data_IF_987110286406
#
_entry.id   IF_987110286406
#
_cell.length_a   1.000
_cell.length_b   1.000
_cell.length_c   1.000
_cell.angle_alpha   90.00
_cell.angle_beta   90.00
_cell.angle_gamma   90.00
#
_symmetry.space_group_name_H-M   'P 1'
#
loop_
_entity.id
_entity.type
_entity.pdbx_description
1 polymer ?
#
# COMPACT_ATOMS: atom_id res chain seq x y z
N UNK A 1 23.39 -33.12 9.73
CA UNK A 1 23.49 -31.75 8.95
C UNK A 1 23.86 -31.48 7.49
N UNK A 2 22.64 -30.09 7.70
CA UNK A 2 22.50 -29.88 5.94
C UNK A 2 23.59 -28.33 6.25
N UNK A 3 24.46 -28.87 5.16
CA UNK A 3 25.30 -27.91 4.84
C UNK A 3 24.64 -27.10 3.98
N UNK A 4 25.33 -25.82 4.64
CA UNK A 4 24.79 -24.23 4.58
C UNK A 4 25.52 -24.07 2.60
N UNK A 5 24.90 -24.38 2.02
CA UNK A 5 25.69 -24.10 0.52
C UNK A 5 24.89 -24.15 -0.24
N UNK A 6 23.09 -24.34 -0.36
CA UNK A 6 22.47 -23.74 -1.45
C UNK A 6 21.18 -23.30 -1.03
N UNK A 7 21.47 -22.00 -0.56
CA UNK A 7 20.34 -21.14 0.49
C UNK A 7 19.04 -20.77 -0.89
N UNK A 8 18.80 -20.98 -1.55
CA UNK A 8 18.26 -20.34 -3.43
C UNK A 8 17.73 -21.85 -3.74
N UNK A 9 18.08 -22.91 -3.68
CA UNK A 9 17.39 -23.88 -4.52
C UNK A 9 16.38 -24.19 -4.61
N UNK A 10 15.82 -24.25 -3.14
CA UNK A 10 14.67 -24.64 -3.05
C UNK A 10 12.89 -23.70 -3.15
N UNK A 11 13.73 -22.31 -3.37
CA UNK A 11 12.87 -21.27 -3.29
C UNK A 11 12.28 -20.81 -5.19
N UNK A 12 11.41 -20.82 -5.70
CA UNK A 12 10.90 -20.27 -7.14
C UNK A 12 11.76 -18.90 -7.19
N UNK A 13 12.21 -18.47 -8.57
CA UNK A 13 12.92 -17.85 -8.64
C UNK A 13 12.11 -16.37 -9.03
N UNK A 14 10.59 -16.24 -8.40
CA UNK A 14 10.06 -14.91 -8.85
C UNK A 14 10.77 -13.73 -8.25
N UNK A 15 11.75 -13.43 -7.03
CA UNK A 15 12.26 -12.32 -7.00
C UNK A 15 13.79 -12.25 -7.54
N UNK A 16 14.04 -11.22 -7.81
CA UNK A 16 15.80 -10.37 -7.82
C UNK A 16 15.99 -10.43 -6.80
N UNK A 17 16.37 -10.88 -6.27
CA UNK A 17 17.08 -10.61 -4.70
C UNK A 17 17.73 -9.91 -4.23
N UNK A 18 18.38 -8.99 -3.38
CA UNK A 18 19.61 -7.71 -3.50
C UNK A 18 20.04 -9.58 -2.26
N UNK A 19 21.66 -9.23 -2.45
CA UNK A 19 22.67 -10.41 -1.99
C UNK A 19 22.70 -9.60 -0.09
N UNK A 20 22.10 -9.49 0.26
CA UNK A 20 21.61 -9.33 2.31
C UNK A 20 20.51 -10.14 2.48
N UNK A 21 21.19 -10.73 3.96
CA UNK A 21 20.18 -11.37 4.15
C UNK A 21 20.33 -10.53 5.70
N UNK A 22 19.28 -10.27 5.99
CA UNK A 22 19.02 -9.30 7.29
C UNK A 22 18.27 -10.55 8.46
N UNK A 23 19.00 -10.17 9.50
CA UNK A 23 18.73 -11.36 11.06
C UNK A 23 17.79 -10.64 12.17
N UNK A 24 18.11 -8.97 11.98
CA UNK A 24 17.88 -8.56 12.80
C UNK A 24 16.85 -7.17 12.82
N UNK A 25 15.77 -6.63 13.16
CA UNK A 25 15.48 -5.13 12.79
C UNK A 25 14.60 -4.89 14.19
N UNK A 26 15.14 -3.10 14.09
CA UNK A 26 14.74 -2.36 15.17
C UNK A 26 14.06 -0.55 14.93
N UNK A 27 13.01 -0.08 14.82
CA UNK A 27 13.16 1.16 13.98
C UNK A 27 13.11 1.23 13.20
N UNK A 28 13.46 1.87 12.59
CA UNK A 28 13.72 2.59 11.07
C UNK A 28 15.23 1.66 10.37
N UNK A 29 15.67 0.48 11.54
CA UNK A 29 17.13 0.19 10.72
C UNK A 29 17.01 -1.60 10.76
N UNK A 30 17.69 -1.98 10.48
CA UNK A 30 17.86 -3.58 9.77
C UNK A 30 19.37 -3.82 10.22
N UNK A 31 19.52 -5.01 10.59
CA UNK A 31 20.96 -5.71 10.49
C UNK A 31 21.05 -6.62 9.85
N UNK A 32 22.41 -7.06 9.22
CA UNK A 32 22.48 -8.59 8.42
C UNK A 32 23.32 -8.85 9.31
N UNK A 33 23.43 -10.40 8.16
CA UNK A 33 24.38 -11.95 9.29
C UNK A 33 25.28 -11.06 9.63
N UNK A 34 26.66 -9.97 8.64
CA UNK A 34 27.93 -9.67 8.79
C UNK A 34 27.86 -8.56 9.61
N UNK A 35 26.44 -8.37 10.61
CA UNK A 35 26.31 -7.52 11.36
C UNK A 35 26.58 -5.66 11.11
N UNK A 36 26.03 -5.74 10.09
CA UNK A 36 26.19 -4.15 9.22
C UNK A 36 24.44 -3.53 9.53
N UNK A 37 24.19 -2.38 9.78
CA UNK A 37 23.24 -1.18 9.84
C UNK A 37 22.97 -1.13 8.41
N UNK A 38 21.81 -1.13 8.68
CA UNK A 38 21.22 -0.75 7.12
C UNK A 38 19.77 0.49 7.75
N UNK A 39 19.70 1.89 7.09
CA UNK A 39 18.82 2.44 6.91
C UNK A 39 17.29 1.96 6.12
N UNK A 40 16.37 1.60 6.77
CA UNK A 40 15.23 0.97 6.21
C UNK A 40 14.19 2.39 5.33
N UNK A 41 14.38 2.33 4.21
CA UNK A 41 13.83 3.97 3.94
C UNK A 41 12.73 2.77 2.63
N UNK A 42 12.71 1.72 2.35
CA UNK A 42 11.22 1.15 2.22
C UNK A 42 9.83 0.58 2.99
N UNK A 43 10.63 -0.12 4.35
CA UNK A 43 9.82 -0.87 5.17
C UNK A 43 9.09 -1.84 4.52
N UNK A 44 9.55 -3.01 3.85
CA UNK A 44 8.43 -3.90 3.80
C UNK A 44 7.88 -3.14 2.42
N UNK A 45 8.43 -2.20 1.63
CA UNK A 45 7.35 -1.80 0.82
C UNK A 45 5.96 -1.15 1.82
N UNK A 46 6.03 -0.36 2.26
CA UNK A 46 5.34 0.45 3.44
C UNK A 46 4.54 -0.50 4.18
N UNK A 47 4.94 -1.58 4.86
CA UNK A 47 4.37 -2.36 5.67
C UNK A 47 4.57 -2.13 6.98
N UNK A 48 6.31 -1.86 7.35
CA UNK A 48 6.52 -1.91 8.86
C UNK A 48 6.47 -0.33 9.42
N UNK A 49 5.21 0.16 9.20
CA UNK A 49 4.94 1.00 8.96
C UNK A 49 5.44 1.71 10.21
N UNK A 50 5.54 1.14 11.63
CA UNK A 50 5.99 1.52 13.11
C UNK A 50 7.53 1.08 13.53
N UNK A 51 7.71 0.57 11.99
CA UNK A 51 9.33 -0.01 12.09
C UNK A 51 9.56 -1.45 12.68
N UNK A 52 10.47 -1.72 12.54
CA UNK A 52 10.97 -3.10 12.67
C UNK A 52 10.98 -3.65 14.50
N UNK A 53 10.02 -4.83 14.51
CA UNK A 53 9.96 -4.82 16.04
C UNK A 53 9.37 -4.00 17.28
N UNK A 54 8.63 -3.18 16.61
CA UNK A 54 7.82 -2.06 17.47
C UNK A 54 7.37 -2.66 19.31
N UNK A 55 7.18 -2.30 19.80
CA UNK A 55 7.10 -2.80 21.70
C UNK A 55 5.84 -3.12 21.55
N UNK A 56 4.94 -2.44 20.98
CA UNK A 56 3.61 -2.44 21.42
C UNK A 56 2.50 -3.91 20.50
N UNK A 57 3.15 -3.85 19.11
CA UNK A 57 2.93 -4.78 18.52
C UNK A 57 3.78 -6.48 18.66
N UNK A 58 4.87 -5.89 19.26
CA UNK A 58 5.57 -7.62 19.65
C UNK A 58 5.11 -8.01 21.12
N UNK A 59 4.62 -7.16 22.06
CA UNK A 59 3.78 -7.41 23.01
C UNK A 59 2.61 -8.24 22.42
N UNK A 60 2.01 -7.54 21.83
CA UNK A 60 0.31 -8.04 21.33
C UNK A 60 0.50 -9.01 20.84
N UNK A 61 1.43 -9.58 19.47
CA UNK A 61 1.54 -10.39 18.98
C UNK A 61 2.15 -12.14 20.49
N UNK A 62 2.99 -12.08 21.34
CA UNK A 62 3.65 -12.70 22.09
C UNK A 62 2.18 -13.20 23.27
N UNK A 63 1.72 -11.98 23.61
CA UNK A 63 0.71 -12.10 24.30
C UNK A 63 -0.65 -13.07 23.89
N UNK A 64 -0.95 -12.72 22.19
CA UNK A 64 -2.07 -13.80 21.78
C UNK A 64 -1.43 -14.69 21.14
N UNK A 65 -0.37 -15.00 20.82
CA UNK A 65 0.24 -16.28 20.33
C UNK A 65 0.14 -17.58 21.76
N UNK A 66 0.29 -16.98 22.60
CA UNK A 66 -0.16 -17.71 24.43
C UNK A 66 -1.01 -17.97 24.67
N UNK A 67 -2.24 -17.37 24.16
CA UNK A 67 -3.63 -17.33 24.13
C UNK A 67 -4.39 -18.31 23.49
N UNK A 68 -4.43 -17.75 22.08
CA UNK A 68 -5.22 -18.24 21.24
C UNK A 68 -4.70 -17.98 19.46
N UNK A 69 -4.45 -18.39 18.53
CA UNK A 69 -3.96 -18.11 17.13
C UNK A 69 -5.19 -18.49 16.75
N UNK A 70 -5.90 -19.07 16.04
CA UNK A 70 -6.84 -19.31 15.16
C UNK A 70 -8.42 -20.67 15.73
N UNK A 71 -9.47 -20.35 15.30
CA UNK A 71 -10.67 -21.13 15.46
C UNK A 71 -11.16 -21.63 14.36
N UNK A 72 -11.19 -20.51 13.35
CA UNK A 72 -12.11 -20.71 12.13
C UNK A 72 -13.09 -19.75 12.10
N UNK A 73 -13.82 -18.84 11.11
CA UNK A 73 -14.78 -18.00 11.21
C UNK A 73 -16.41 -18.77 11.15
N UNK A 74 -16.23 -19.99 11.46
CA UNK A 74 -17.46 -20.93 11.74
C UNK A 74 -17.62 -20.40 13.10
N UNK A 75 -17.22 -19.48 13.69
CA UNK A 75 -17.13 -19.29 15.63
C UNK A 75 -16.65 -17.62 15.47
N UNK A 76 -17.41 -17.13 16.55
CA UNK A 76 -17.27 -15.96 16.70
C UNK A 76 -15.60 -15.64 17.27
N UNK A 77 -15.44 -14.47 16.94
CA UNK A 77 -13.76 -14.11 17.64
C UNK A 77 -13.83 -12.72 17.87
N UNK A 78 -13.38 -12.85 19.20
CA UNK A 78 -13.71 -11.48 19.94
C UNK A 78 -12.57 -10.22 19.45
N UNK A 79 -11.43 -10.80 19.08
CA UNK A 79 -10.51 -9.49 18.07
C UNK A 79 -10.55 -9.19 17.07
N UNK A 80 -11.51 -10.13 16.49
CA UNK A 80 -11.57 -9.87 15.10
C UNK A 80 -12.75 -9.06 15.02
N UNK A 81 -13.42 -8.26 16.01
CA UNK A 81 -14.97 -7.47 16.22
C UNK A 81 -14.46 -6.56 16.84
N UNK A 82 -13.36 -6.80 17.68
CA UNK A 82 -12.83 -5.22 18.08
C UNK A 82 -12.13 -4.55 16.98
N UNK A 83 -11.34 -5.49 16.18
CA UNK A 83 -10.81 -4.38 15.59
C UNK A 83 -11.51 -4.01 14.09
N UNK A 84 -12.38 -4.57 13.43
CA UNK A 84 -13.40 -4.30 12.80
C UNK A 84 -14.44 -2.90 13.19
N UNK A 85 -14.88 -2.83 14.91
CA UNK A 85 -15.49 -1.84 15.43
C UNK A 85 -14.12 -0.57 15.34
N UNK A 86 -13.09 -0.48 15.57
CA UNK A 86 -11.57 0.04 15.76
C UNK A 86 -11.74 0.71 14.21
N UNK A 87 -11.55 -0.03 13.28
CA UNK A 87 -11.37 0.02 11.66
C UNK A 87 -12.82 0.99 11.14
N UNK A 88 -14.24 0.70 11.45
CA UNK A 88 -15.19 1.50 11.86
C UNK A 88 -15.15 2.90 11.72
N UNK A 89 -14.85 2.96 12.97
CA UNK A 89 -14.64 4.34 13.67
C UNK A 89 -13.44 5.48 13.01
N UNK A 90 -12.12 4.23 12.92
CA UNK A 90 -11.38 5.35 12.44
C UNK A 90 -11.89 5.67 10.63
N UNK A 91 -12.06 4.70 9.55
CA UNK A 91 -12.73 5.11 8.51
C UNK A 91 -13.90 5.87 8.04
N UNK A 92 -15.37 5.98 8.74
CA UNK A 92 -16.38 5.97 8.74
C UNK A 92 -17.18 5.33 7.87
N UNK A 93 -16.35 3.53 8.18
CA UNK A 93 -17.24 2.51 6.93
C UNK A 93 -18.12 1.65 8.36
N UNK A 94 -18.76 0.57 7.61
CA UNK A 94 -19.98 0.39 8.70
C UNK A 94 -19.81 -1.35 9.00
N UNK A 95 -19.15 -2.20 8.02
CA UNK A 95 -18.57 -3.43 8.34
C UNK A 95 -16.82 -3.67 7.08
N UNK A 96 -16.85 -4.63 7.64
CA UNK A 96 -14.91 -5.09 7.35
C UNK A 96 -15.21 -6.15 7.31
N UNK A 97 -15.14 -7.41 6.02
CA UNK A 97 -13.94 -8.71 6.02
C UNK A 97 -12.64 -8.49 5.87
N UNK A 98 -12.26 -9.57 6.71
CA UNK A 98 -11.06 -9.66 6.54
C UNK A 98 -10.32 -10.81 5.79
N UNK A 99 -9.22 -10.79 5.39
CA UNK A 99 -8.24 -11.71 4.67
C UNK A 99 -7.02 -11.57 5.11
N UNK A 100 -5.78 -12.49 4.15
CA UNK A 100 -4.67 -12.26 4.37
C UNK A 100 -3.47 -11.28 4.31
N UNK A 101 -3.84 -10.51 3.03
CA UNK A 101 -3.19 -9.71 2.34
C UNK A 101 -4.29 -8.65 1.45
N UNK A 102 -3.30 -7.43 0.99
CA UNK A 102 -4.12 -6.71 -0.38
C UNK A 102 -4.59 -7.13 -1.23
N UNK A 103 -4.17 -8.50 -1.75
CA UNK A 103 -4.59 -8.79 -3.07
C UNK A 103 -6.37 -9.56 -2.74
N UNK A 104 -6.09 -10.24 -1.70
CA UNK A 104 -7.41 -11.00 -0.90
C UNK A 104 -8.53 -10.03 -0.96
N UNK A 105 -8.16 -8.53 0.00
CA UNK A 105 -8.80 -7.44 0.03
C UNK A 105 -9.53 -6.66 -1.00
N UNK A 106 -8.78 -6.73 -2.12
CA UNK A 106 -8.98 -6.38 -3.45
C UNK A 106 -9.71 -6.95 -4.39
N UNK A 107 -9.71 -8.91 -4.26
CA UNK A 107 -10.55 -10.02 -4.49
C UNK A 107 -12.01 -9.66 -4.20
N UNK A 108 -12.06 -9.17 -2.43
CA UNK A 108 -13.36 -9.41 -1.66
C UNK A 108 -14.04 -7.71 -2.62
N UNK A 109 -13.44 -6.74 -2.81
CA UNK A 109 -13.74 -5.63 -3.22
C UNK A 109 -14.17 -5.13 -4.44
N UNK A 110 -13.61 -6.24 -5.48
CA UNK A 110 -14.03 -7.17 -6.96
C UNK A 110 -14.74 -7.48 -6.90
N UNK A 111 -15.31 -8.66 -5.99
CA UNK A 111 -16.67 -9.78 -5.83
C UNK A 111 -17.95 -8.59 -5.55
N UNK A 112 -17.73 -7.96 -4.53
CA UNK A 112 -19.03 -6.72 -4.40
C UNK A 112 -19.43 -5.90 -5.54
N UNK A 113 -18.13 -5.30 -6.13
CA UNK A 113 -18.58 -4.46 -7.60
C UNK A 113 -19.49 -5.25 -8.63
N UNK A 114 -19.36 -6.87 -8.62
CA UNK A 114 -19.93 -7.76 -9.57
C UNK A 114 -21.25 -7.93 -8.78
N UNK A 115 -21.27 -8.21 -7.63
CA UNK A 115 -22.57 -8.31 -7.00
C UNK A 115 -23.33 -7.32 -7.33
N UNK A 116 -23.08 -5.73 -6.79
CA UNK A 116 -23.78 -4.73 -7.27
C UNK A 116 -24.14 -4.48 -8.49
N UNK A 117 -23.34 -4.80 -9.63
CA UNK A 117 -24.18 -4.99 -10.63
C UNK A 117 -24.92 -6.22 -11.30
N UNK A 118 -24.90 -7.25 -10.82
CA UNK A 118 -25.83 -8.35 -10.86
C UNK A 118 -27.44 -7.45 -10.22
N UNK A 119 -27.15 -7.29 -9.05
CA UNK A 119 -28.47 -6.30 -8.35
C UNK A 119 -29.19 -5.51 -9.27
N UNK A 120 -28.52 -4.56 -10.08
CA UNK A 120 -28.49 -3.92 -10.80
C UNK A 120 -29.14 -4.46 -12.05
N UNK A 121 -29.12 -5.88 -12.55
CA UNK A 121 -29.55 -6.43 -14.00
C UNK A 121 -28.33 -6.57 -14.97
N UNK A 122 -27.12 -5.90 -14.26
CA UNK A 122 -26.19 -5.88 -15.38
C UNK A 122 -25.37 -7.24 -15.81
N UNK A 123 -25.01 -7.99 -16.69
CA UNK A 123 -25.21 -9.37 -16.90
C UNK A 123 -23.89 -9.41 -16.69
N UNK A 124 -22.74 -8.35 -17.47
CA UNK A 124 -21.48 -8.76 -17.40
C UNK A 124 -20.79 -7.42 -16.44
N UNK A 125 -20.74 -7.27 -15.13
CA UNK A 125 -20.35 -6.13 -14.16
C UNK A 125 -18.60 -6.08 -14.90
N UNK A 126 -18.93 -4.22 -15.18
CA UNK A 126 -17.65 -4.02 -14.98
C UNK A 126 -16.74 -2.84 -14.10
N UNK A 127 -15.66 -2.81 -14.04
CA UNK A 127 -14.40 -2.06 -12.71
C UNK A 127 -14.15 -1.03 -13.77
N UNK A 128 -13.71 0.25 -13.66
CA UNK A 128 -13.10 1.33 -14.26
C UNK A 128 -12.00 0.71 -13.76
N UNK A 129 -10.56 1.02 -13.86
CA UNK A 129 -9.53 0.84 -13.19
C UNK A 129 -8.28 1.85 -14.31
N UNK A 130 -7.78 2.11 -13.52
CA UNK A 130 -6.65 3.02 -13.55
C UNK A 130 -5.17 2.46 -14.74
N UNK A 131 -4.27 3.53 -15.41
CA UNK A 131 -3.23 3.19 -16.03
C UNK A 131 -2.40 3.17 -14.83
N UNK A 132 -1.25 2.44 -15.09
CA UNK A 132 -0.30 2.77 -13.56
C UNK A 132 -0.80 1.97 -12.89
N UNK A 133 -1.96 1.67 -12.44
CA UNK A 133 -2.13 0.68 -11.45
C UNK A 133 -1.75 -0.13 -10.38
N UNK A 134 -1.74 -0.45 -9.67
CA UNK A 134 -1.07 -2.05 -9.06
C UNK A 134 -2.35 -2.52 -7.59
N UNK A 135 -2.79 -3.63 -8.32
CA UNK A 135 -4.03 -4.22 -7.48
C UNK A 135 -3.82 -5.35 -6.74
N UNK A 136 -2.98 -6.06 -7.39
CA UNK A 136 -2.31 -7.22 -6.65
C UNK A 136 -1.77 -8.43 -7.79
N UNK A 137 -1.47 -9.50 -7.46
CA UNK A 137 -1.42 -10.79 -8.34
C UNK A 137 -2.00 -11.84 -8.79
N UNK A 138 -3.46 -12.25 -7.73
CA UNK A 138 -4.26 -13.31 -8.24
C UNK A 138 -4.82 -12.90 -9.40
N UNK A 139 -5.48 -13.58 -9.83
CA UNK A 139 -6.05 -13.54 -11.58
C UNK A 139 -7.02 -12.13 -11.59
N UNK A 140 -7.96 -11.95 -10.85
CA UNK A 140 -8.73 -10.63 -10.61
C UNK A 140 -7.71 -9.79 -10.49
N UNK A 141 -7.03 -9.27 -9.42
CA UNK A 141 -6.16 -8.22 -9.06
C UNK A 141 -5.33 -7.91 -10.20
N UNK A 142 -4.84 -9.23 -11.02
CA UNK A 142 -3.66 -9.06 -11.77
C UNK A 142 -4.13 -8.46 -12.91
N UNK A 143 -5.89 -9.02 -13.40
CA UNK A 143 -6.54 -8.45 -14.28
C UNK A 143 -6.91 -6.88 -14.29
N UNK A 144 -6.53 -6.40 -13.03
CA UNK A 144 -7.06 -4.81 -12.67
C UNK A 144 -5.82 -4.13 -13.12
N UNK A 145 -4.49 -4.59 -12.15
CA UNK A 145 -3.37 -4.44 -12.42
C UNK A 145 -3.13 -3.78 -13.92
N UNK A 146 -2.49 -2.40 -14.10
CA UNK A 146 -2.34 -2.33 -15.14
C UNK A 146 -0.71 -2.07 -15.67
N UNK A 147 0.19 -3.71 -15.59
CA UNK A 147 1.64 -3.89 -15.84
C UNK A 147 1.43 -5.25 -16.79
N UNK A 148 1.82 -4.94 -17.58
CA UNK A 148 1.82 -6.03 -18.49
C UNK A 148 2.85 -6.79 -18.72
N UNK A 149 4.13 -6.54 -18.01
CA UNK A 149 5.40 -7.41 -17.61
C UNK A 149 4.82 -8.28 -16.51
N UNK A 150 4.26 -8.13 -15.76
CA UNK A 150 2.90 -8.75 -14.51
C UNK A 150 2.17 -9.94 -15.17
N UNK A 151 1.66 -9.35 -16.39
CA UNK A 151 0.27 -10.29 -16.86
C UNK A 151 0.58 -11.10 -18.01
N UNK A 152 2.27 -10.84 -18.50
CA UNK A 152 2.27 -12.04 -19.64
C UNK A 152 2.78 -13.10 -19.28
N UNK A 153 2.06 -14.33 -20.12
CA UNK A 153 1.84 -15.60 -19.64
C UNK A 153 0.96 -15.75 -18.99
N UNK A 154 0.12 -15.42 -18.32
CA UNK A 154 -1.21 -15.76 -17.47
C UNK A 154 -2.47 -15.15 -18.23
N UNK A 155 -2.10 -15.15 -19.55
CA UNK A 155 -3.48 -14.69 -19.99
C UNK A 155 -4.26 -16.00 -20.62
N UNK A 156 -5.76 -16.52 -20.86
CA UNK A 156 -6.62 -15.00 -20.28
C UNK A 156 -6.98 -14.41 -18.87
N UNK A 157 -7.01 -13.49 -18.99
CA UNK A 157 -7.18 -12.25 -18.47
C UNK A 157 -8.51 -12.94 -17.92
N UNK A 158 -9.04 -12.07 -16.31
CA UNK A 158 -10.70 -12.33 -16.33
C UNK A 158 -11.41 -10.62 -16.80
N UNK A 159 -12.26 -11.13 -17.63
CA UNK A 159 -12.93 -10.38 -17.82
C UNK A 159 -13.73 -8.82 -17.68
N UNK A 160 -14.29 -7.72 -17.63
CA UNK A 160 -14.91 -6.99 -16.84
C UNK A 160 -14.33 -5.79 -16.18
N UNK A 161 -12.85 -5.42 -17.04
CA UNK A 161 -12.04 -4.47 -16.39
C UNK A 161 -11.67 -3.69 -17.80
N UNK A 162 -12.27 -1.95 -17.55
CA UNK A 162 -11.81 -1.19 -18.44
C UNK A 162 -10.70 -0.64 -17.92
N UNK A 163 -9.89 -0.14 -18.78
CA UNK A 163 -8.91 1.33 -18.25
C UNK A 163 -9.04 2.62 -19.05
N UNK A 164 -8.90 3.28 -18.16
CA UNK A 164 -8.34 4.93 -18.23
C UNK A 164 -7.40 5.36 -17.88
N UNK A 165 -7.13 6.51 -18.55
CA UNK A 165 -6.06 7.53 -17.49
C UNK A 165 -6.09 7.87 -16.58
N UNK A 166 -5.20 7.71 -15.39
CA UNK A 166 -5.48 8.41 -14.04
C UNK A 166 -5.18 10.22 -14.62
N UNK A 167 -6.09 10.62 -13.55
CA UNK A 167 -6.55 12.35 -13.33
C UNK A 167 -6.98 12.35 -14.71
N UNK A 168 -7.69 11.30 -15.48
CA UNK A 168 -8.51 12.07 -16.76
C UNK A 168 -10.04 11.25 -16.20
N UNK A 169 -11.02 12.79 -15.80
CA UNK A 169 -12.22 12.35 -15.46
C UNK A 169 -12.82 12.58 -17.06
N UNK A 170 -12.73 12.85 -17.71
CA UNK A 170 -13.52 13.31 -19.49
C UNK A 170 -13.41 11.80 -20.06
N UNK A 171 -12.03 10.57 -19.43
CA UNK A 171 -12.13 9.60 -20.22
C UNK A 171 -12.97 8.43 -19.59
N UNK A 172 -12.78 8.74 -18.16
CA UNK A 172 -14.13 8.34 -17.22
C UNK A 172 -15.74 8.54 -17.87
N UNK A 173 -15.80 9.73 -17.84
CA UNK A 173 -17.27 9.83 -18.38
C UNK A 173 -17.26 9.74 -19.89
N UNK A 174 -16.46 9.61 -20.69
CA UNK A 174 -16.76 8.96 -22.03
C UNK A 174 -16.98 7.23 -22.23
N UNK A 175 -16.27 6.70 -21.10
CA UNK A 175 -16.43 4.88 -20.50
C UNK A 175 -18.07 5.36 -20.40
N UNK A 176 -18.35 6.25 -19.20
CA UNK A 176 -20.07 6.27 -18.88
C UNK A 176 -20.92 6.50 -19.96
N UNK A 177 -20.72 7.35 -20.80
CA UNK A 177 -22.29 7.44 -22.03
C UNK A 177 -21.44 6.12 -23.20
N UNK A 178 -20.45 5.48 -23.17
CA UNK A 178 -20.52 4.23 -24.32
C UNK A 178 -20.88 2.65 -23.56
N UNK A 179 -20.43 2.60 -22.26
CA UNK A 179 -20.67 1.16 -21.58
C UNK A 179 -21.62 1.50 -19.96
N UNK A 180 -22.69 0.91 -20.51
CA UNK A 180 -23.78 0.67 -19.59
C UNK A 180 -23.34 -0.52 -18.06
N UNK A 181 -22.67 -1.48 -18.73
CA UNK A 181 -22.18 -2.24 -18.24
C UNK A 181 -21.13 -1.90 -15.95
N UNK A 182 -21.01 -0.81 -16.42
CA UNK A 182 -20.08 -0.52 -15.50
C UNK A 182 -20.97 -0.07 -13.81
N UNK A 183 -20.11 -0.76 -13.09
CA UNK A 183 -20.61 -0.98 -11.98
C UNK A 183 -19.88 -0.59 -10.58
N UNK A 184 -18.87 -0.34 -11.00
CA UNK A 184 -17.68 0.02 -10.02
C UNK A 184 -16.42 1.39 -10.83
N UNK A 185 -15.74 1.80 -9.83
CA UNK A 185 -14.72 2.42 -10.11
C UNK A 185 -13.65 2.08 -9.20
N UNK A 186 -12.23 1.26 -9.72
CA UNK A 186 -11.29 1.16 -8.33
C UNK A 186 -9.89 1.78 -8.72
N UNK A 187 -9.95 2.77 -7.41
CA UNK A 187 -8.43 3.50 -8.11
C UNK A 187 -7.58 3.53 -6.87
N UNK A 188 -6.52 3.53 -6.70
CA UNK A 188 -5.39 3.57 -5.53
C UNK A 188 -5.79 5.69 -5.51
N UNK A 189 -5.68 5.98 -4.02
CA UNK A 189 -5.62 7.66 -4.31
C UNK A 189 -4.32 8.29 -4.13
N UNK A 190 -3.47 7.65 -4.12
CA UNK A 190 -2.07 7.85 -4.88
C UNK A 190 -1.46 6.43 -5.12
N UNK A 191 -1.28 6.78 -6.26
CA UNK A 191 -0.33 5.11 -6.83
C UNK A 191 0.97 4.95 -6.66
N UNK A 192 1.23 3.94 -5.98
CA UNK A 192 2.33 3.72 -5.40
C UNK A 192 3.57 3.21 -6.54
N UNK A 193 3.01 1.77 -7.27
CA UNK A 193 3.98 1.07 -8.28
C UNK A 193 3.67 1.87 -9.65
N UNK A 194 2.62 3.02 -9.63
CA UNK A 194 2.99 3.53 -11.04
C UNK A 194 3.74 5.42 -10.52
N UNK A 195 4.35 4.85 -9.76
CA UNK A 195 5.45 6.19 -9.47
C UNK A 195 5.13 7.39 -8.40
N UNK A 196 4.49 7.04 -7.65
CA UNK A 196 3.73 7.79 -6.49
C UNK A 196 3.44 8.93 -7.17
N UNK A 197 2.38 9.10 -7.88
CA UNK A 197 1.18 9.82 -8.82
C UNK A 197 0.33 10.28 -8.06
N UNK A 198 0.20 11.45 -7.26
CA UNK A 198 -0.50 12.33 -6.90
C UNK A 198 -1.79 12.61 -7.37
N UNK A 199 -3.01 12.34 -6.89
CA UNK A 199 -4.70 12.72 -7.63
C UNK A 199 -4.35 14.55 -7.86
N UNK A 200 -4.85 14.97 -8.89
CA UNK A 200 -5.35 16.32 -9.22
C UNK A 200 -6.16 16.85 -7.97
N UNK A 201 -6.20 17.84 -7.86
CA UNK A 201 -7.51 18.46 -6.55
C UNK A 201 -8.78 18.27 -6.78
N UNK A 202 -9.01 17.68 -7.58
CA UNK A 202 -10.47 17.48 -7.98
C UNK A 202 -10.68 16.47 -8.44
N UNK A 203 -10.06 15.33 -8.53
CA UNK A 203 -9.98 13.86 -9.23
C UNK A 203 -10.95 13.27 -8.27
N UNK A 204 -10.36 12.68 -7.31
CA UNK A 204 -11.02 12.00 -6.46
C UNK A 204 -12.62 12.55 -6.31
N UNK A 205 -13.04 13.89 -6.11
CA UNK A 205 -14.14 13.81 -5.76
C UNK A 205 -14.95 13.83 -7.10
N UNK A 206 -14.70 14.58 -8.40
CA UNK A 206 -14.70 13.86 -9.57
C UNK A 206 -15.43 12.72 -9.67
N UNK A 207 -14.66 11.61 -9.05
CA UNK A 207 -14.75 10.31 -9.61
C UNK A 207 -16.01 9.88 -8.25
N UNK A 208 -16.17 10.61 -7.27
CA UNK A 208 -17.03 10.05 -6.37
C UNK A 208 -18.52 10.83 -6.82
N UNK A 209 -18.64 12.23 -7.63
CA UNK A 209 -19.90 12.38 -8.54
C UNK A 209 -20.03 11.98 -9.89
N UNK A 210 -19.17 11.26 -10.70
CA UNK A 210 -19.69 10.07 -11.60
C UNK A 210 -20.33 8.56 -11.04
N UNK A 211 -19.57 8.16 -9.98
CA UNK A 211 -20.10 6.98 -9.56
C UNK A 211 -21.97 7.42 -8.70
N UNK A 212 -21.72 8.50 -8.21
CA UNK A 212 -23.34 8.89 -7.44
C UNK A 212 -24.18 9.20 -8.53
N UNK A 213 -23.88 9.98 -9.79
CA UNK A 213 -24.62 10.02 -10.93
C UNK A 213 -25.32 8.28 -11.60
N UNK A 214 -23.99 7.63 -11.61
CA UNK A 214 -24.43 6.41 -12.47
C UNK A 214 -24.59 4.98 -11.37
N UNK A 215 -24.45 5.21 -10.24
CA UNK A 215 -24.79 4.60 -9.51
C UNK A 215 -24.09 3.15 -9.03
N UNK A 216 -22.80 3.91 -9.13
CA UNK A 216 -21.10 3.18 -9.26
C UNK A 216 -20.65 3.04 -8.19
N UNK A 217 -19.98 1.75 -7.55
CA UNK A 217 -19.07 1.97 -6.08
C UNK A 217 -18.32 2.68 -6.62
N UNK A 218 -17.44 3.72 -5.77
CA UNK A 218 -16.51 4.42 -5.45
C UNK A 218 -15.38 3.25 -4.48
N UNK A 219 -14.64 2.70 -5.16
CA UNK A 219 -13.54 1.63 -4.04
C UNK A 219 -12.09 2.10 -4.10
N UNK A 220 -11.76 2.10 -3.22
CA UNK A 220 -10.16 2.79 -2.73
C UNK A 220 -9.71 2.11 -2.78
N UNK A 221 -8.33 1.98 -3.23
CA UNK A 221 -7.79 0.56 -2.50
C UNK A 221 -6.68 1.70 -2.25
N UNK A 222 -6.33 1.32 -0.65
CA UNK A 222 -5.80 2.05 0.52
C UNK A 222 -4.78 1.21 0.86
N UNK A 223 -4.43 0.17 0.22
CA UNK A 223 -3.36 -1.14 0.97
C UNK A 223 -1.64 -0.08 1.09
N UNK A 224 -1.54 0.93 0.22
CA UNK A 224 -0.39 1.51 0.06
C UNK A 224 -0.57 2.52 1.06
N UNK A 225 -1.56 3.34 0.82
CA UNK A 225 -1.62 4.58 1.30
C UNK A 225 -2.44 5.10 2.71
N UNK A 226 -2.91 3.85 2.94
CA UNK A 226 -3.66 3.94 4.53
C UNK A 226 -2.67 3.62 5.10
N UNK A 227 -3.44 3.24 6.61
CA UNK A 227 -2.72 3.27 8.22
C UNK A 227 -1.59 4.16 8.36
N UNK A 228 -2.05 5.52 8.18
CA UNK A 228 -0.91 6.47 8.02
C UNK A 228 -0.30 7.10 7.39
N UNK A 229 0.13 6.42 6.17
CA UNK A 229 1.60 6.54 5.41
C UNK A 229 1.32 7.91 4.81
N UNK A 230 -0.26 8.12 4.60
CA UNK A 230 -0.10 10.07 3.94
C UNK A 230 -0.48 11.23 5.11
N UNK A 231 -0.56 10.56 6.58
CA UNK A 231 -0.75 11.71 7.24
C UNK A 231 -2.14 11.67 8.25
N UNK A 232 -2.82 10.55 7.76
CA UNK A 232 -4.44 10.52 8.15
C UNK A 232 -4.54 9.05 7.55
N UNK A 233 -5.41 8.40 8.64
CA UNK A 233 -5.37 7.09 8.85
C UNK A 233 -5.56 6.67 7.50
N UNK A 234 -6.44 6.97 6.56
CA UNK A 234 -7.19 6.73 5.25
C UNK A 234 -6.70 8.32 4.12
N UNK A 235 -5.64 7.74 3.47
CA UNK A 235 -5.90 9.12 2.29
C UNK A 235 -7.11 9.78 1.61
N UNK A 236 -7.94 9.06 1.85
CA UNK A 236 -9.34 9.80 1.09
C UNK A 236 -9.44 10.82 2.15
N UNK A 237 -9.45 10.76 3.81
CA UNK A 237 -9.93 11.62 4.52
C UNK A 237 -9.25 13.23 4.25
N UNK A 238 -7.98 13.24 3.63
CA UNK A 238 -6.84 14.41 3.44
C UNK A 238 -8.35 15.19 2.13
N UNK A 239 -9.10 14.28 1.07
CA UNK A 239 -9.47 14.75 -0.16
C UNK A 239 -10.60 14.80 0.39
N UNK A 240 -11.58 14.75 1.36
CA UNK A 240 -12.60 14.96 1.76
C UNK A 240 -13.70 13.96 0.71
N UNK A 241 -13.11 13.21 0.43
CA UNK A 241 -14.06 11.86 -0.31
C UNK A 241 -14.35 10.45 0.89
N UNK A 242 -15.78 10.35 0.55
CA UNK A 242 -16.47 9.12 1.50
C UNK A 242 -16.67 8.24 -0.21
N UNK A 243 -15.71 7.04 -0.01
CA UNK A 243 -15.64 5.91 -0.85
C UNK A 243 -16.93 5.05 -0.29
N UNK A 244 -17.43 4.34 -1.50
CA UNK A 244 -18.35 3.05 -1.29
C UNK A 244 -17.44 1.92 -0.17
N UNK A 245 -16.38 1.85 -0.77
CA UNK A 245 -15.53 0.23 -0.12
C UNK A 245 -13.84 1.14 0.00
N UNK A 246 -13.45 0.05 0.61
CA UNK A 246 -12.06 0.89 1.02
C UNK A 246 -11.01 -0.90 1.55
N UNK A 247 -10.39 -0.94 0.15
CA UNK A 247 -9.16 -1.96 1.01
C UNK A 247 -7.92 -1.80 1.62
N UNK A 248 -7.85 -2.50 2.50
CA UNK A 248 -6.13 -2.19 3.24
C UNK A 248 -5.29 -3.66 3.65
N UNK A 249 -4.44 -3.51 3.94
CA UNK A 249 -3.19 -4.33 4.16
C UNK A 249 -2.30 -3.86 4.57
N UNK A 250 -0.92 -3.94 4.43
CA UNK A 250 0.41 -3.99 4.53
C UNK A 250 0.95 -2.95 6.31
N UNK A 251 0.36 -1.82 6.00
CA UNK A 251 1.00 -1.03 7.74
C UNK A 251 -0.02 -1.48 8.59
N UNK A 252 -1.56 -2.25 8.08
CA UNK A 252 -1.94 -2.72 9.04
C UNK A 252 -1.68 -3.95 9.72
N UNK A 253 -0.99 -4.27 9.82
CA UNK A 253 -0.61 -5.68 10.41
C UNK A 253 0.97 -5.49 10.66
N UNK A 254 2.05 -4.20 10.07
CA UNK A 254 3.13 -3.89 10.61
C UNK A 254 4.05 -5.30 10.56
N UNK A 255 3.57 -6.50 9.64
CA UNK A 255 4.70 -7.30 9.07
C UNK A 255 3.49 -8.30 9.20
N UNK A 256 3.10 -8.45 10.06
CA UNK A 256 1.78 -9.75 10.30
C UNK A 256 0.95 -9.53 8.80
N UNK A 257 0.57 -10.96 8.08
CA UNK A 257 -0.31 -10.90 7.43
C UNK A 257 -1.71 -10.54 7.25
N UNK A 258 -1.95 -9.82 6.99
CA UNK A 258 -3.78 -8.96 7.36
C UNK A 258 -4.53 -7.92 6.10
N UNK A 259 -5.18 -8.40 5.68
CA UNK A 259 -5.60 -7.53 4.82
C UNK A 259 -6.95 -7.24 5.16
N UNK A 260 -8.30 -6.00 4.60
CA UNK A 260 -9.22 -5.70 5.19
C UNK A 260 -10.13 -4.96 3.84
N UNK A 261 -11.21 -6.04 3.91
CA UNK A 261 -12.54 -4.58 2.74
C UNK A 261 -13.11 -4.39 3.69
N UNK A 262 -13.53 -2.82 3.28
CA UNK A 262 -14.41 -2.17 4.23
C UNK A 262 -15.63 -1.71 3.62
N UNK A 263 -16.95 -1.52 4.09
CA UNK A 263 -18.40 -1.21 3.03
C UNK A 263 -18.80 -0.39 3.96
N UNK A 264 -19.60 0.14 3.10
CA UNK A 264 -20.56 1.62 4.10
C UNK A 264 -21.53 1.47 2.75
N UNK A 265 -23.07 1.57 3.45
CA UNK A 265 -24.13 2.37 2.62
C UNK A 265 -24.47 0.43 1.68
N UNK A 266 -25.00 0.78 0.92
CA UNK A 266 -25.35 -0.37 -0.05
C UNK A 266 -24.72 -1.71 -0.42
N UNK A 267 -22.98 -1.22 -0.18
CA UNK A 267 -22.03 -2.29 -0.69
C UNK A 267 -21.81 -3.25 0.85
N UNK A 268 -22.16 -2.18 2.14
CA UNK A 268 -22.22 -3.20 2.90
C UNK A 268 -23.22 -4.31 3.32
N UNK A 269 -24.02 -4.18 3.00
CA UNK A 269 -25.21 -5.13 2.53
C UNK A 269 -25.64 -6.65 1.58
N UNK A 270 -23.91 -6.26 0.70
CA UNK A 270 -24.00 -7.23 -0.81
C UNK A 270 -23.38 -8.50 -0.28
N UNK A 271 -22.53 -8.82 0.97
CA UNK A 271 -21.94 -9.95 1.20
C UNK A 271 -23.43 -10.33 2.46
N UNK A 272 -23.35 -12.14 1.78
CA UNK A 272 -24.05 -12.34 2.70
C UNK A 272 -23.33 -14.03 3.33
N UNK A 273 -23.72 -15.01 4.11
CA UNK A 273 -23.48 -16.06 4.60
C UNK A 273 -23.12 -16.70 2.97
N UNK A 274 -21.98 -17.27 2.92
CA UNK A 274 -21.69 -17.92 1.94
C UNK A 274 -21.28 -17.01 0.45
N UNK A 275 -21.38 -16.06 0.47
CA UNK A 275 -20.76 -15.08 -0.70
C UNK A 275 -19.27 -14.86 -0.97
N UNK A 276 -18.16 -14.80 0.24
CA UNK A 276 -17.18 -14.79 0.62
C UNK A 276 -16.94 -15.60 2.06
N UNK A 277 -15.41 -15.98 1.73
CA UNK A 277 -14.55 -16.77 3.12
C UNK A 277 -12.99 -16.46 2.63
N UNK A 278 -12.60 -16.53 4.04
CA UNK A 278 -11.26 -17.08 4.09
C UNK A 278 -10.95 -17.70 5.17
N UNK A 279 -9.94 -18.59 5.39
CA UNK A 279 -9.85 -19.37 6.38
C UNK A 279 -9.15 -19.16 7.14
N UNK A 280 -8.38 -18.01 7.23
CA UNK A 280 -6.97 -17.23 7.98
C UNK A 280 -7.87 -15.94 8.21
N UNK A 281 -8.24 -15.65 7.15
CA UNK A 281 -8.27 -13.90 7.56
C UNK A 281 -9.38 -13.43 8.65
N UNK A 282 -9.05 -12.55 9.47
CA UNK A 282 -9.22 -12.13 10.74
C UNK A 282 -9.10 -13.41 12.01
N UNK A 283 -7.78 -13.82 11.65
CA UNK A 283 -7.36 -14.87 13.14
C UNK A 283 -6.81 -13.94 14.45
N UNK A 284 -7.48 -14.45 15.85
CA UNK A 284 -6.91 -13.68 16.82
C UNK A 284 -5.83 -13.20 16.29
N UNK A 285 -4.50 -13.82 16.18
CA UNK A 285 -2.89 -13.42 15.99
C UNK A 285 -3.26 -12.28 15.18
N UNK A 286 -3.47 -12.29 13.96
CA UNK A 286 -3.44 -10.80 13.20
C UNK A 286 -4.28 -10.13 13.03
N UNK A 287 -5.30 -9.92 14.21
CA UNK A 287 -6.26 -9.20 14.43
C UNK A 287 -5.68 -8.31 16.02
N UNK A 288 -5.19 -9.01 16.84
CA UNK A 288 -4.27 -8.30 18.13
C UNK A 288 -3.14 -7.22 17.89
N UNK A 289 -2.73 -7.93 16.61
CA UNK A 289 -1.29 -7.32 15.98
C UNK A 289 -1.61 -6.15 15.16
N UNK A 290 -2.73 -6.20 14.48
CA UNK A 290 -3.40 -5.10 13.65
C UNK A 290 -3.69 -4.26 14.81
N UNK A 291 -4.35 -4.06 15.99
CA UNK A 291 -5.60 -3.56 16.74
C UNK A 291 -3.94 -2.35 17.59
N UNK A 292 -3.30 -3.17 18.02
CA UNK A 292 -1.86 -2.56 18.68
C UNK A 292 -1.05 -1.77 17.89
N UNK A 293 -1.16 -2.28 16.04
CA UNK A 293 -1.16 -0.68 15.70
C UNK A 293 -1.95 0.31 15.29
N UNK A 294 -3.10 -0.20 15.06
CA UNK A 294 -4.54 1.04 14.67
C UNK A 294 -3.94 2.23 16.15
N UNK A 295 -3.84 1.34 17.14
CA UNK A 295 -3.91 1.94 18.69
C UNK A 295 -2.20 2.69 18.60
N UNK A 296 -1.42 2.32 18.21
CA UNK A 296 -0.38 3.16 18.40
C UNK A 296 -0.59 4.40 17.05
N UNK A 297 -0.83 4.08 15.84
CA UNK A 297 -1.27 4.91 15.26
C UNK A 297 -1.93 6.57 15.30
N UNK A 298 -2.89 5.56 15.93
CA UNK A 298 -3.64 7.10 16.35
C UNK A 298 -4.10 7.79 18.07
N UNK A 299 -3.30 6.94 18.66
CA UNK A 299 -2.80 7.98 20.00
C UNK A 299 -3.99 7.65 20.45
N UNK A 300 -4.33 8.51 21.78
CA UNK A 300 -5.36 9.24 22.87
C UNK A 300 -5.55 10.22 21.80
N UNK A 301 -6.68 10.74 22.41
CA UNK A 301 -7.64 12.27 21.79
C UNK A 301 -6.13 13.37 22.12
N UNK A 302 -5.38 13.29 22.83
CA UNK A 302 -4.40 14.30 23.67
C UNK A 302 -3.14 14.21 22.65
N UNK A 303 -2.58 12.97 22.36
CA UNK A 303 -1.38 12.80 21.64
C UNK A 303 -1.38 13.02 20.10
N UNK A 304 -2.68 12.40 19.60
CA UNK A 304 -3.40 12.29 17.83
C UNK A 304 -1.66 10.84 17.58
N UNK A 305 -1.24 10.05 18.44
CA UNK A 305 -0.67 9.08 18.08
C UNK A 305 0.61 9.46 16.70
N UNK A 306 1.23 8.58 16.40
CA UNK A 306 2.22 8.66 15.21
C UNK A 306 2.04 9.33 14.25
N UNK A 307 0.56 9.30 13.67
CA UNK A 307 0.08 10.24 12.56
C UNK A 307 0.15 11.22 12.68
N UNK A 308 -0.21 11.90 13.66
CA UNK A 308 -0.23 13.57 13.92
C UNK A 308 1.79 14.16 13.56
N UNK A 309 2.73 13.59 13.21
CA UNK A 309 3.64 14.03 13.13
C UNK A 309 3.96 13.18 11.36
N UNK A 310 3.47 12.55 11.03
CA UNK A 310 3.71 12.22 9.55
C UNK A 310 3.51 13.40 8.65
N UNK A 311 2.63 14.07 8.30
CA UNK A 311 2.77 15.31 7.69
C UNK A 311 4.04 16.25 7.62
N UNK A 312 4.31 16.49 8.79
CA UNK A 312 5.57 17.32 9.41
C UNK A 312 6.71 16.84 8.94
N UNK A 313 7.00 15.51 8.68
CA UNK A 313 8.09 15.01 8.40
C UNK A 313 8.13 14.80 7.39
N UNK A 314 7.07 14.34 6.61
CA UNK A 314 7.14 14.14 5.22
C UNK A 314 7.53 15.63 4.41
N UNK A 315 7.35 16.70 4.89
CA UNK A 315 7.77 18.08 4.67
C UNK A 315 8.85 18.37 4.57
N UNK A 316 9.42 17.87 6.27
CA UNK A 316 10.96 17.97 6.19
C UNK A 316 11.75 17.25 5.07
N UNK A 317 11.33 15.93 4.57
CA UNK A 317 12.13 14.97 4.32
C UNK A 317 11.98 15.67 2.53
N UNK A 318 10.87 16.24 1.99
CA UNK A 318 10.87 16.75 0.80
C UNK A 318 11.74 17.88 0.35
N UNK A 319 11.61 18.79 1.39
CA UNK A 319 12.49 20.02 1.73
C UNK A 319 13.70 19.94 1.69
N UNK A 320 14.19 18.94 2.67
CA UNK A 320 15.72 18.21 2.80
C UNK A 320 16.22 18.37 0.87
N UNK A 321 15.14 17.29 0.88
CA UNK A 321 15.44 16.13 -0.70
C UNK A 321 15.66 17.72 -2.18
N UNK A 322 14.89 18.46 -2.09
CA UNK A 322 14.62 19.48 -2.79
C UNK A 322 16.02 20.70 -2.14
N UNK A 323 16.38 21.00 -1.52
CA UNK A 323 17.91 21.59 -1.15
C UNK A 323 18.67 20.73 -1.31
N UNK A 324 18.80 19.30 -1.11
CA UNK A 324 20.13 18.59 -1.49
C UNK A 324 20.17 18.50 -3.12
N UNK A 325 19.32 18.27 -4.10
CA UNK A 325 19.16 18.27 -5.16
C UNK A 325 18.73 19.15 -6.41
N UNK A 326 19.25 20.48 -5.03
CA UNK A 326 18.35 22.02 -6.12
C UNK A 326 19.74 22.44 -7.17
N UNK A 327 19.07 22.46 -8.61
CA UNK A 327 20.37 22.56 -9.75
C UNK A 327 20.39 21.64 -10.19
N UNK A 328 20.32 20.20 -9.63
CA UNK A 328 20.45 18.96 -10.78
C UNK A 328 19.29 18.63 -11.46
N UNK A 329 19.43 18.89 -12.72
CA UNK A 329 18.59 18.82 -14.17
C UNK A 329 18.13 17.35 -14.56
N UNK A 330 19.16 16.72 -13.79
CA UNK A 330 18.50 15.07 -13.61
C UNK A 330 17.59 14.90 -12.77
N UNK A 331 17.21 15.49 -12.03
CA UNK A 331 16.06 14.97 -10.88
C UNK A 331 14.54 16.13 -11.46
N UNK A 332 13.73 15.89 -12.39
CA UNK A 332 12.40 16.18 -12.26
C UNK A 332 11.63 16.98 -11.35
N UNK A 333 11.25 15.74 -10.60
CA UNK A 333 9.86 16.68 -9.84
C UNK A 333 10.69 15.75 -8.48
N UNK A 334 10.29 15.95 -7.14
CA UNK A 334 10.15 15.74 -6.03
C UNK A 334 8.85 15.87 -5.64
N UNK A 335 7.69 14.74 -5.60
CA UNK A 335 6.45 14.65 -5.00
C UNK A 335 6.32 13.63 -3.67
N UNK A 336 5.04 13.64 -3.29
CA UNK A 336 4.37 13.01 -2.37
C UNK A 336 3.43 13.84 -1.23
N UNK A 337 2.65 12.30 -0.69
CA UNK A 337 1.60 12.82 0.76
C UNK A 337 2.36 12.45 1.88
N UNK A 338 2.51 13.17 2.51
CA UNK A 338 2.99 12.13 4.47
C UNK A 338 4.24 11.87 3.59
N UNK A 339 4.74 10.41 4.59
CA UNK A 339 6.19 9.71 4.00
C UNK A 339 5.59 8.36 2.90
N UNK A 340 5.00 9.21 2.47
CA UNK A 340 5.01 8.09 0.72
C UNK A 340 5.59 9.35 -0.33
N UNK A 341 6.67 8.95 -0.59
CA UNK A 341 7.41 10.36 -1.61
C UNK A 341 8.05 9.33 -2.91
N UNK A 342 8.20 10.53 -3.71
CA UNK A 342 8.30 9.67 -5.06
C UNK A 342 9.51 11.10 -5.49
N UNK A 343 10.94 10.25 -5.82
CA UNK A 343 11.96 11.36 -6.58
C UNK A 343 11.71 11.01 -7.93
N UNK A 344 11.20 11.87 -8.68
CA UNK A 344 11.36 11.18 -10.61
C UNK A 344 12.79 11.83 -11.78
N UNK A 345 13.47 11.17 -11.73
CA UNK A 345 14.53 11.23 -12.74
C UNK A 345 14.27 11.56 -13.55
N UNK A 346 15.18 11.90 -15.03
CA UNK A 346 14.67 12.25 -16.14
C UNK A 346 14.88 11.01 -17.20
N UNK A 347 15.64 9.70 -16.64
CA UNK A 347 16.05 8.69 -17.09
C UNK A 347 15.62 7.61 -16.16
N UNK A 348 16.02 5.95 -16.42
CA UNK A 348 15.86 4.96 -15.91
C UNK A 348 17.22 5.64 -14.57
N UNK A 349 17.05 4.66 -13.24
CA UNK A 349 17.73 5.35 -12.06
C UNK A 349 17.62 3.84 -11.05
N UNK A 350 17.54 2.49 -11.82
CA UNK A 350 17.41 1.53 -11.24
C UNK A 350 18.84 1.30 -10.44
N UNK A 351 20.16 2.20 -10.79
CA UNK A 351 21.67 1.88 -10.44
C UNK A 351 21.23 2.45 -9.11
N UNK A 352 20.55 3.09 -8.96
CA UNK A 352 20.75 4.43 -7.58
C UNK A 352 20.10 3.09 -6.22
N UNK A 353 19.12 1.94 -6.43
CA UNK A 353 18.96 0.78 -5.75
C UNK A 353 20.66 -0.10 -4.88
N UNK A 354 21.72 -0.08 -6.02
CA UNK A 354 23.04 -0.49 -5.62
C UNK A 354 24.00 0.35 -5.25
N UNK A 355 23.56 1.68 -5.54
CA UNK A 355 24.98 2.61 -5.01
C UNK A 355 24.08 3.13 -3.71
N UNK A 356 23.21 2.98 -3.14
CA UNK A 356 22.30 3.39 -1.85
C UNK A 356 22.71 2.02 -1.41
N UNK A 357 22.66 1.11 -1.37
CA UNK A 357 22.91 -0.02 -0.72
C UNK A 357 24.28 -0.31 -0.05
N UNK A 358 25.26 0.05 -1.20
CA UNK A 358 26.42 0.25 -0.47
C UNK A 358 26.91 1.27 0.09
N UNK A 359 25.91 2.84 0.44
CA UNK A 359 26.19 3.85 1.77
C UNK A 359 24.76 3.18 2.58
N UNK A 360 24.33 1.88 2.82
CA UNK A 360 23.61 1.35 3.99
C UNK A 360 22.24 2.23 4.53
N UNK A 361 21.84 2.08 2.41
CA UNK A 361 20.17 2.72 2.57
C UNK A 361 19.61 1.75 1.95
N UNK A 362 18.64 1.20 2.54
CA UNK A 362 17.53 0.31 1.74
C UNK A 362 16.96 1.57 1.29
N UNK A 363 17.27 1.48 -0.88
CA UNK A 363 15.49 2.19 -1.42
C UNK A 363 15.05 1.69 -2.40
N UNK A 364 13.98 1.76 -3.03
CA UNK A 364 13.63 1.03 -4.25
C UNK A 364 13.31 2.03 -5.34
N UNK A 365 13.13 1.54 -6.64
CA UNK A 365 12.82 2.32 -7.96
C UNK A 365 11.53 1.41 -8.37
N UNK A 366 10.63 2.41 -8.91
CA UNK A 366 8.83 2.43 -9.55
C UNK A 366 9.00 2.75 -10.66
N UNK A 367 8.48 2.62 -11.89
CA UNK A 367 8.56 2.96 -12.98
C UNK A 367 9.46 3.34 -13.66
N UNK A 368 10.51 2.84 -13.33
CA UNK A 368 12.01 2.72 -14.35
C UNK A 368 12.95 3.67 -13.54
N UNK A 369 12.03 5.04 -13.42
CA UNK A 369 12.76 6.46 -13.05
C UNK A 369 12.42 6.92 -12.02
N UNK A 370 11.85 6.24 -10.83
CA UNK A 370 11.57 6.74 -9.65
C UNK A 370 12.13 6.47 -8.67
N UNK A 371 13.08 7.01 -8.09
CA UNK A 371 13.02 6.41 -6.29
C UNK A 371 12.06 6.54 -5.54
N UNK A 372 11.33 5.83 -4.90
CA UNK A 372 10.81 5.15 -4.11
C UNK A 372 10.68 4.99 -2.58
N UNK A 373 10.14 6.57 -1.72
CA UNK A 373 10.49 6.39 -0.15
C UNK A 373 9.61 6.31 1.07
N UNK A 374 9.62 5.15 1.36
CA UNK A 374 8.37 4.80 2.14
C UNK A 374 8.99 4.57 3.50
N UNK A 375 9.96 5.10 4.07
CA UNK A 375 10.41 4.72 5.75
C UNK A 375 9.64 4.64 6.59
N UNK A 376 9.75 3.71 7.51
CA UNK A 376 8.76 3.63 8.65
C UNK A 376 8.44 5.51 9.10
N UNK A 377 6.77 5.25 9.90
CA UNK A 377 6.08 6.26 10.16
C UNK A 377 6.97 6.94 11.23
N UNK A 378 7.90 6.14 12.21
CA UNK A 378 8.24 6.64 13.02
C UNK A 378 9.79 7.17 12.91
N UNK A 379 10.46 7.59 11.58
CA UNK A 379 11.61 8.15 11.42
C UNK A 379 11.78 9.41 12.15
N UNK A 380 12.94 9.84 12.53
CA UNK A 380 13.26 10.72 13.38
C UNK A 380 14.14 11.85 12.20
N UNK A 381 14.28 13.22 13.19
CA UNK A 381 14.67 14.09 12.12
C UNK A 381 16.49 13.46 11.85
N UNK A 382 16.87 13.51 12.93
CA UNK A 382 18.60 12.43 12.12
C UNK A 382 18.56 11.27 11.62
N UNK A 383 17.54 10.79 11.53
CA UNK A 383 17.29 9.87 10.13
C UNK A 383 16.50 10.06 8.97
N UNK A 384 16.29 11.16 8.91
CA UNK A 384 15.93 12.01 7.51
C UNK A 384 16.75 12.38 7.13
N UNK A 385 18.05 13.03 8.22
CA UNK A 385 19.30 13.92 7.75
C UNK A 385 20.30 12.46 6.67
N UNK A 386 20.40 11.71 7.65
CA UNK A 386 21.37 10.69 7.47
C UNK A 386 20.67 9.97 5.81
N UNK A 387 19.29 9.70 6.06
CA UNK A 387 18.76 9.38 4.32
C UNK A 387 19.05 10.55 3.60
N UNK A 388 18.98 11.92 3.53
CA UNK A 388 19.10 12.71 2.50
C UNK A 388 20.53 13.05 1.53
N UNK A 389 21.55 12.43 3.39
CA UNK A 389 23.12 12.43 2.67
C UNK A 389 23.56 11.09 1.89
N UNK A 390 23.18 9.90 2.51
CA UNK A 390 23.46 8.50 2.20
C UNK A 390 22.95 8.71 0.56
N UNK A 391 21.34 9.22 0.07
CA UNK A 391 20.70 9.19 -1.22
C UNK A 391 21.54 10.17 -1.87
N UNK A 392 21.78 11.32 -1.66
CA UNK A 392 22.33 12.39 -2.00
C UNK A 392 23.99 12.32 -2.88
N UNK A 393 25.04 11.15 -1.52
CA UNK A 393 26.40 10.68 -1.84
C UNK A 393 25.98 9.28 -3.30
N UNK A 394 24.79 8.89 -3.06
CA UNK A 394 24.63 7.64 -4.46
C UNK A 394 23.91 8.60 -5.37
N UNK A 395 23.07 9.30 -5.28
CA UNK A 395 22.97 10.18 -6.91
C UNK A 395 24.21 10.86 -7.46
N UNK A 396 25.57 11.85 -6.67
CA UNK A 396 26.52 11.84 -7.29
C UNK A 396 27.69 10.76 -7.53
N UNK A 397 27.47 9.72 -7.11
CA UNK A 397 28.29 8.91 -7.62
C UNK A 397 27.56 8.53 -8.79
N UNK A 398 26.09 8.12 -9.04
CA UNK A 398 24.97 7.53 -10.17
C UNK A 398 25.72 8.47 -11.45
N UNK A 399 25.87 10.05 -11.20
CA UNK A 399 25.95 10.92 -11.85
C UNK A 399 27.35 10.62 -13.08
N UNK A 400 28.44 10.86 -11.92
CA UNK A 400 29.75 10.38 -11.99
C UNK A 400 29.86 9.17 -12.55
N UNK A 401 28.96 8.07 -12.40
CA UNK A 401 29.43 6.56 -13.64
C UNK A 401 28.60 7.05 -15.02
N UNK A 402 27.86 7.86 -15.22
CA UNK A 402 26.85 8.18 -16.25
C UNK A 402 27.94 9.21 -17.38
N UNK A 403 28.76 9.98 -16.55
CA UNK A 403 29.82 10.88 -17.79
C UNK A 403 30.80 10.14 -18.01
N UNK A 404 31.37 8.95 -17.31
CA UNK A 404 32.36 7.85 -17.73
C UNK A 404 32.23 6.96 -18.76
N UNK A 405 30.56 6.91 -18.93
CA UNK A 405 30.12 5.81 -19.76
C UNK A 405 29.74 6.20 -20.98
#
# INVERSE_FOLDING_TARGET
MITAQHTDDYLMPTYARQPIRFIRGAGCWLTDDAGQHWLDAVAGIAVCNLGHCHPAVTAAIQQQAATLVHTSNLYQVARQQALAEKLCLASGMEKVFFGNSGAEANEAAIKLARLHGHRRGIDLPTIIVMEGAFHGRTMATLSATANRKAQAGFEPLLPGFVRVPFNDLEAVARVAASNRQISAVLVEPVQGEGGIRLPESDYLAGLRTLCDQHDWLLMLDEIQTGNGRTGSYFACQQFAVAPDVITTAKGLGNGVPIGACLARGQAAELFGPGSHGSTYGGNPLACAAAEAVLDTLTGDTLTGGVIAAVSARGEQLRQALRERFAGLSLVREIRGLGLMIGIQFDRDCGALVTLCRERGLLINVTAGSVVRLVPPLIISEAEISQLVERLGDAVDAFIKQQEAA
#
